data_IF_427333186445
#
_entry.id   IF_427333186445
#
_cell.length_a   1.000
_cell.length_b   1.000
_cell.length_c   1.000
_cell.angle_alpha   90.00
_cell.angle_beta   90.00
_cell.angle_gamma   90.00
#
_symmetry.space_group_name_H-M   'P 1'
#
loop_
_entity.id
_entity.type
_entity.pdbx_description
1 polymer ?
#
# COMPACT_ATOMS: atom_id res chain seq x y z
N UNK A 1 -5.77 11.87 11.67
CA UNK A 1 -6.09 12.78 10.85
C UNK A 1 -6.53 11.54 9.68
N UNK A 2 -6.80 12.18 8.46
CA UNK A 2 -6.59 11.48 7.55
C UNK A 2 -5.83 10.96 6.55
N UNK A 3 -5.79 10.12 5.64
CA UNK A 3 -4.36 10.04 5.22
C UNK A 3 -4.76 9.16 3.86
N UNK A 4 -3.57 8.76 2.76
CA UNK A 4 -3.84 8.35 1.72
C UNK A 4 -2.38 7.61 1.58
N UNK A 5 -2.48 6.27 1.48
CA UNK A 5 -1.40 5.03 1.37
C UNK A 5 -0.93 4.88 0.02
N UNK A 6 -0.53 4.71 -1.05
CA UNK A 6 0.05 3.90 -2.20
C UNK A 6 1.12 3.12 -1.99
N UNK A 7 1.59 2.52 -3.00
CA UNK A 7 2.70 1.67 -3.43
C UNK A 7 3.24 2.77 -4.34
N UNK A 8 4.43 2.48 -4.18
CA UNK A 8 5.30 3.48 -5.49
C UNK A 8 5.30 2.93 -6.81
N UNK A 9 5.86 3.69 -7.17
CA UNK A 9 5.99 2.71 -8.91
C UNK A 9 7.20 2.10 -9.23
N UNK A 10 6.79 0.96 -9.67
CA UNK A 10 8.03 -0.16 -10.08
C UNK A 10 7.72 0.04 -11.41
N UNK A 11 8.91 -0.46 -12.21
CA UNK A 11 9.41 -0.32 -13.67
C UNK A 11 8.21 -1.29 -14.54
N UNK A 12 7.51 -1.03 -15.17
CA UNK A 12 6.45 -1.94 -16.20
C UNK A 12 7.09 -1.92 -17.28
N UNK A 13 7.40 -3.32 -17.73
CA UNK A 13 7.77 -3.76 -18.99
C UNK A 13 6.26 -3.18 -20.38
N UNK A 14 5.17 -2.96 -20.14
CA UNK A 14 4.31 -2.33 -21.27
C UNK A 14 3.88 -1.05 -20.86
N UNK A 15 4.26 -0.18 -21.41
CA UNK A 15 3.91 1.63 -21.79
C UNK A 15 2.01 1.70 -21.78
N UNK A 16 1.74 0.57 -22.00
CA UNK A 16 0.35 0.99 -22.03
C UNK A 16 -0.38 0.78 -20.81
N UNK A 17 0.06 -0.75 -20.28
CA UNK A 17 -0.27 -0.31 -18.57
C UNK A 17 0.05 0.94 -17.62
N UNK A 18 1.47 1.07 -17.89
CA UNK A 18 2.47 1.61 -17.32
C UNK A 18 0.71 3.23 -17.38
N UNK A 19 0.58 3.70 -18.68
CA UNK A 19 -0.18 4.82 -18.88
C UNK A 19 -1.44 4.87 -18.01
N UNK A 20 -2.39 3.78 -18.06
CA UNK A 20 -3.38 3.94 -17.29
C UNK A 20 -3.43 3.62 -15.91
N UNK A 21 -2.33 3.12 -15.37
CA UNK A 21 -1.37 3.42 -13.99
C UNK A 21 -1.71 4.69 -13.54
N UNK A 22 -0.71 5.59 -14.58
CA UNK A 22 -0.37 6.88 -14.23
C UNK A 22 -1.67 7.70 -14.40
N UNK A 23 -2.49 7.60 -15.18
CA UNK A 23 -3.83 8.31 -15.21
C UNK A 23 -4.42 8.07 -13.70
N UNK A 24 -4.88 7.15 -13.48
CA UNK A 24 -5.31 6.80 -12.78
C UNK A 24 -4.65 7.29 -11.27
N UNK A 25 -3.61 7.00 -10.80
CA UNK A 25 -2.63 7.66 -9.84
C UNK A 25 -2.77 9.35 -9.86
N UNK A 26 -2.34 9.96 -11.07
CA UNK A 26 -2.91 11.13 -11.12
C UNK A 26 -4.29 11.81 -10.56
N UNK A 27 -5.27 11.10 -11.20
CA UNK A 27 -6.41 11.80 -10.44
C UNK A 27 -6.75 11.27 -9.14
N UNK A 28 -5.81 9.98 -8.20
CA UNK A 28 -6.18 10.14 -6.87
C UNK A 28 -5.63 10.93 -5.89
N UNK A 29 -4.41 11.62 -7.01
CA UNK A 29 -3.51 12.34 -6.00
C UNK A 29 -3.98 13.79 -6.14
N UNK A 30 -4.12 14.42 -7.64
CA UNK A 30 -5.30 15.54 -7.22
C UNK A 30 -6.34 15.40 -6.64
N UNK A 31 -7.43 14.13 -6.03
CA UNK A 31 -8.36 14.49 -5.60
C UNK A 31 -7.87 14.26 -3.80
N UNK A 32 -6.91 13.57 -3.48
CA UNK A 32 -6.54 13.85 -2.19
C UNK A 32 -5.69 15.39 -2.04
N UNK A 33 -5.21 15.84 -2.59
CA UNK A 33 -4.68 17.12 -2.74
C UNK A 33 -5.37 18.26 -2.69
N UNK A 34 -6.90 18.18 -3.54
CA UNK A 34 -7.92 19.14 -2.97
C UNK A 34 -8.79 18.86 -1.84
N UNK A 35 -8.41 18.08 -1.11
CA UNK A 35 -8.95 17.70 0.33
C UNK A 35 -8.47 18.12 1.34
N UNK A 36 -6.76 18.37 0.89
CA UNK A 36 -5.52 18.26 1.91
C UNK A 36 -5.43 17.44 2.47
N UNK A 37 -5.38 15.90 2.08
CA UNK A 37 -5.08 15.25 2.62
C UNK A 37 -3.56 14.62 2.11
N UNK A 38 -2.90 14.27 2.98
CA UNK A 38 -1.27 13.91 2.87
C UNK A 38 -1.04 12.66 2.35
N UNK A 39 -0.31 12.57 1.59
CA UNK A 39 -0.19 11.02 0.15
C UNK A 39 1.33 10.53 1.07
N UNK A 40 1.09 9.15 1.23
CA UNK A 40 2.30 8.64 1.66
C UNK A 40 2.86 7.54 0.35
N UNK A 41 4.02 7.51 0.09
CA UNK A 41 4.03 5.94 -0.59
C UNK A 41 5.69 4.88 -0.07
N UNK A 42 4.96 3.73 -0.45
CA UNK A 42 5.69 2.51 0.32
C UNK A 42 6.06 1.59 -1.14
N UNK A 43 7.10 1.25 -1.13
CA UNK A 43 8.16 0.53 -2.07
C UNK A 43 7.18 -0.60 -1.70
N UNK A 44 7.20 -1.59 -3.02
CA UNK A 44 6.40 -3.30 -3.13
C UNK A 44 7.74 -3.72 -1.52
N UNK A 45 8.62 -3.64 -1.56
CA UNK A 45 9.58 -4.22 -0.62
C UNK A 45 9.16 -3.82 0.95
N UNK A 46 8.73 -2.60 1.36
CA UNK A 46 8.23 -2.46 2.59
C UNK A 46 6.76 -2.91 2.60
N UNK A 47 6.07 -2.86 1.45
CA UNK A 47 4.75 -3.69 1.95
C UNK A 47 4.93 -4.94 2.51
N UNK A 48 5.50 -5.70 1.41
CA UNK A 48 5.59 -7.04 1.55
C UNK A 48 6.20 -7.22 3.30
N UNK A 49 7.19 -6.55 3.64
CA UNK A 49 7.92 -6.35 5.01
C UNK A 49 7.04 -6.16 5.93
N UNK A 50 6.23 -5.32 6.20
CA UNK A 50 5.06 -4.86 6.82
C UNK A 50 4.02 -6.08 7.23
N UNK A 51 3.27 -6.77 6.10
CA UNK A 51 2.17 -7.95 6.14
C UNK A 51 3.00 -9.03 6.49
N UNK A 52 4.10 -9.19 5.96
CA UNK A 52 4.81 -10.98 5.87
C UNK A 52 6.01 -10.77 6.91
N UNK A 53 7.01 -9.81 7.09
CA UNK A 53 7.81 -9.60 8.00
C UNK A 53 9.03 -9.61 7.29
N UNK A 54 9.26 -9.90 5.51
CA UNK A 54 10.16 -9.87 4.70
C UNK A 54 10.06 -9.51 3.67
N UNK A 55 11.25 -8.99 2.83
CA UNK A 55 10.72 -7.80 1.75
C UNK A 55 10.55 -8.88 0.22
N UNK A 56 10.94 -9.85 0.12
CA UNK A 56 10.33 -11.03 -1.20
C UNK A 56 9.45 -12.41 -0.99
N UNK A 57 8.53 -11.79 -0.09
CA UNK A 57 7.44 -12.11 -0.22
C UNK A 57 6.76 -12.49 -1.56
N UNK A 58 5.90 -13.62 -1.72
CA UNK A 58 4.97 -13.79 -3.00
C UNK A 58 3.55 -13.01 -2.84
N UNK A 59 2.55 -13.01 -4.01
CA UNK A 59 1.66 -12.22 -3.79
C UNK A 59 1.07 -13.05 -2.88
N UNK A 60 0.50 -14.43 -3.19
CA UNK A 60 0.21 -15.19 -2.21
C UNK A 60 0.41 -15.75 -1.38
N UNK A 61 1.08 -15.45 -0.36
CA UNK A 61 1.93 -15.50 0.83
C UNK A 61 1.48 -14.19 1.13
N UNK A 62 1.89 -12.87 0.98
CA UNK A 62 0.61 -11.41 1.42
C UNK A 62 -0.55 -11.69 1.34
N UNK A 63 -1.42 -12.23 0.47
CA UNK A 63 -2.50 -12.35 0.73
C UNK A 63 -3.38 -13.49 1.90
N UNK A 64 -2.60 -14.33 2.41
CA UNK A 64 -2.58 -15.07 2.83
C UNK A 64 -2.59 -14.73 4.25
N UNK A 65 -1.24 -14.03 4.95
CA UNK A 65 -1.42 -13.20 5.96
C UNK A 65 -2.37 -12.02 6.25
N UNK A 66 -2.90 -11.35 4.89
CA UNK A 66 -3.91 -10.25 5.27
C UNK A 66 -5.15 -11.24 5.90
N UNK A 67 -5.30 -12.58 5.30
CA UNK A 67 -6.49 -12.87 5.25
C UNK A 67 -6.80 -13.46 6.88
N UNK A 68 -5.46 -14.07 7.44
CA UNK A 68 -5.12 -14.28 8.55
C UNK A 68 -5.27 -13.36 9.45
N UNK A 69 -4.82 -11.91 9.24
CA UNK A 69 -4.25 -10.87 9.96
C UNK A 69 -5.69 -10.17 10.66
N UNK A 70 -6.31 -10.25 9.57
CA UNK A 70 -7.77 -9.84 9.25
C UNK A 70 -9.14 -10.17 9.41
N UNK A 71 -8.77 -11.89 9.57
CA UNK A 71 -10.10 -12.91 9.33
C UNK A 71 -10.70 -12.70 8.61
N UNK A 72 -10.56 -12.15 7.48
CA UNK A 72 -10.83 -12.35 6.04
C UNK A 72 -11.96 -13.93 5.25
N UNK A 73 -12.51 -13.16 4.45
CA UNK A 73 -13.68 -14.49 3.73
C UNK A 73 -12.14 -15.29 2.67
N UNK A 74 -12.58 -16.29 1.66
CA UNK A 74 -11.78 -17.40 1.32
C UNK A 74 -10.98 -16.79 0.25
N UNK A 75 -11.29 -15.66 -0.43
CA UNK A 75 -10.78 -15.10 -1.23
C UNK A 75 -10.80 -13.18 -1.56
N UNK A 76 -9.41 -12.60 -1.25
CA UNK A 76 -9.20 -11.27 -1.82
C UNK A 76 -9.02 -11.56 -3.02
N UNK A 77 -9.63 -10.36 -4.15
CA UNK A 77 -8.97 -10.02 -5.48
C UNK A 77 -7.39 -9.59 -4.79
N UNK A 78 -7.05 -9.72 -6.34
CA UNK A 78 -5.86 -8.93 -6.13
C UNK A 78 -5.32 -7.38 -5.82
N UNK A 79 -6.70 -6.33 -6.55
CA UNK A 79 -6.80 -5.14 -6.18
C UNK A 79 -6.84 -4.68 -4.56
N UNK A 80 -8.09 -5.75 -3.86
CA UNK A 80 -8.31 -5.07 -2.35
C UNK A 80 -6.76 -5.88 -1.48
N UNK A 81 -6.43 -6.99 -2.07
CA UNK A 81 -4.98 -7.32 -1.64
C UNK A 81 -3.95 -6.10 -1.39
N UNK A 82 -4.32 -5.77 -2.41
CA UNK A 82 -2.85 -4.62 -2.74
C UNK A 82 -3.14 -3.38 -1.89
N UNK A 83 -4.84 -3.05 -1.88
CA UNK A 83 -5.09 -2.16 -1.47
C UNK A 83 -4.71 -2.06 0.60
N UNK A 84 -5.22 -3.11 0.53
CA UNK A 84 -5.25 -3.69 2.23
C UNK A 84 -3.87 -3.48 2.61
N UNK A 85 -3.00 -4.05 1.93
CA UNK A 85 -1.61 -4.62 2.18
C UNK A 85 -0.94 -2.90 2.52
N UNK A 86 -0.98 -1.97 1.55
CA UNK A 86 -0.53 -1.05 1.01
C UNK A 86 -0.84 -0.05 2.53
N UNK A 87 -2.38 -0.37 2.65
CA UNK A 87 -2.63 0.31 4.61
C UNK A 87 -2.54 -0.48 5.66
N UNK A 88 -2.31 -1.16 5.57
CA UNK A 88 -1.66 -1.85 7.02
C UNK A 88 0.16 -1.62 6.81
N UNK A 89 0.79 -1.65 5.68
CA UNK A 89 2.32 -0.99 5.63
C UNK A 89 2.30 0.40 6.22
N UNK A 90 1.51 1.23 5.83
CA UNK A 90 1.09 3.05 6.39
C UNK A 90 1.10 2.97 7.82
N UNK A 91 0.07 2.21 8.39
CA UNK A 91 -0.22 2.07 9.90
C UNK A 91 1.05 1.25 10.48
N UNK A 92 1.70 0.27 10.30
CA UNK A 92 2.94 -0.11 10.84
C UNK A 92 4.02 0.96 10.49
N UNK A 93 4.00 1.91 9.64
CA UNK A 93 4.87 3.01 9.64
C UNK A 93 4.61 3.69 10.43
N UNK A 94 3.53 4.84 10.52
CA UNK A 94 3.15 5.71 11.53
C UNK A 94 3.09 5.07 13.03
N UNK A 95 3.01 3.76 13.45
CA UNK A 95 2.78 3.53 14.43
C UNK A 95 4.48 3.07 15.04
N UNK A 96 5.16 2.87 14.09
CA UNK A 96 6.78 2.94 14.53
C UNK A 96 7.40 4.50 14.75
N UNK A 97 7.09 5.39 13.66
CA UNK A 97 7.48 6.46 13.94
C UNK A 97 6.87 7.33 15.49
N UNK A 98 5.59 7.05 15.69
CA UNK A 98 5.33 7.46 17.44
C UNK A 98 5.65 7.15 18.11
N UNK A 99 6.36 5.76 18.05
CA UNK A 99 7.31 5.22 19.12
C UNK A 99 8.49 5.51 18.91
N UNK A 100 9.23 6.02 18.14
CA UNK A 100 10.28 6.75 17.76
C UNK A 100 10.52 8.52 18.37
N UNK A 101 9.17 8.98 19.04
CA UNK A 101 8.77 10.22 19.22
C UNK A 101 9.03 11.42 17.99
N UNK A 102 8.89 10.18 16.40
CA UNK A 102 9.03 11.40 15.01
C UNK A 102 7.71 10.92 14.71
N UNK A 103 6.67 11.27 15.22
CA UNK A 103 5.38 10.98 14.92
C UNK A 103 4.82 12.94 14.82
N UNK A 104 4.56 12.99 13.11
CA UNK A 104 4.13 14.50 12.93
C UNK A 104 2.78 14.79 13.74
#
# INVERSE_FOLDING_TARGET
MQEVAMEEFFYHKDPRALARISHCRGAAMAAAALEGIPVFEYSPMDVKKAVVGYGHATKEQVAWMLRQTFSLPDRLSPDETDALAVALCHLTQQHRLELQGQGC
#
